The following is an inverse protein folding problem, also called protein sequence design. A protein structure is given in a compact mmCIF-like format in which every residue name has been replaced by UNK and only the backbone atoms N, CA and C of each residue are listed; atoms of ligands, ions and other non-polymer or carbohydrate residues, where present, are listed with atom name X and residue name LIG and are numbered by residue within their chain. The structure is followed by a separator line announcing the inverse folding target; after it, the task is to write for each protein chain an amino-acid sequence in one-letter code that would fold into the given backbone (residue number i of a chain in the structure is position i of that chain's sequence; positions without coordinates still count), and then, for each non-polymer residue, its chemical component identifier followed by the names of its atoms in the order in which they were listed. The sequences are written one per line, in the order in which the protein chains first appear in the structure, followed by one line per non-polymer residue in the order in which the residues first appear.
data_IF_458938676722
#
_entry.id   IF_458938676722
#
_cell.length_a   1.000
_cell.length_b   1.000
_cell.length_c   1.000
_cell.angle_alpha   90.00
_cell.angle_beta   90.00
_cell.angle_gamma   90.00
#
_symmetry.space_group_name_H-M   'P 1'
#
loop_
_entity.id
_entity.type
_entity.pdbx_description
1 polymer ?
#
# COMPACT_ATOMS: atom_id res chain seq x y z
N UNK A 1 45.00 10.03 -19.94
CA UNK A 1 43.90 11.38 -19.90
C UNK A 1 42.80 10.07 -19.63
N UNK A 2 41.61 10.67 -18.15
CA UNK A 2 40.63 9.29 -17.92
C UNK A 2 39.56 11.03 -18.41
N UNK A 3 38.87 10.83 -19.79
CA UNK A 3 37.23 11.76 -19.80
C UNK A 3 36.25 11.15 -18.58
N UNK A 4 35.56 12.30 -18.00
CA UNK A 4 34.68 11.55 -16.75
C UNK A 4 32.99 11.46 -17.69
N UNK A 5 32.37 10.09 -17.64
CA UNK A 5 30.98 9.60 -17.97
C UNK A 5 30.43 9.86 -17.43
N UNK A 6 29.15 10.33 -18.00
CA UNK A 6 27.99 11.20 -16.79
C UNK A 6 27.19 12.42 -17.45
N UNK A 7 26.16 12.48 -17.64
CA UNK A 7 25.26 13.55 -17.48
C UNK A 7 25.94 14.82 -16.81
N UNK A 8 26.53 15.60 -17.51
CA UNK A 8 27.23 17.07 -16.69
C UNK A 8 26.78 17.92 -17.79
N UNK A 9 26.41 18.64 -16.56
CA UNK A 9 25.10 19.99 -16.80
C UNK A 9 26.44 21.20 -16.98
N UNK A 10 26.72 21.92 -17.96
CA UNK A 10 27.30 22.97 -18.08
C UNK A 10 26.94 23.70 -17.52
N UNK A 11 27.50 24.81 -16.20
CA UNK A 11 27.38 25.72 -15.40
C UNK A 11 26.55 25.43 -14.10
N UNK A 12 26.85 24.52 -13.74
CA UNK A 12 26.61 24.03 -11.98
C UNK A 12 28.07 24.14 -11.63
N UNK A 13 28.76 25.27 -11.38
CA UNK A 13 29.61 25.22 -10.60
C UNK A 13 29.82 24.70 -9.45
N UNK A 14 30.22 22.99 -9.25
CA UNK A 14 30.59 22.63 -7.36
C UNK A 14 30.94 23.55 -6.76
N UNK A 15 30.43 24.20 -5.97
CA UNK A 15 30.73 24.97 -4.34
C UNK A 15 31.11 24.35 -3.67
N UNK A 16 32.97 24.58 -3.22
CA UNK A 16 33.91 23.56 -3.13
C UNK A 16 33.02 23.55 -1.41
N UNK A 17 33.47 22.37 -0.69
CA UNK A 17 32.88 21.79 -0.15
C UNK A 17 32.96 22.44 1.50
N UNK A 18 32.46 23.74 1.88
CA UNK A 18 32.53 24.49 3.42
C UNK A 18 32.23 23.21 4.40
N UNK A 19 33.11 23.15 5.40
CA UNK A 19 33.68 21.86 6.03
C UNK A 19 32.26 21.71 6.86
N UNK A 20 32.29 20.46 7.22
CA UNK A 20 30.72 19.98 8.39
C UNK A 20 30.58 20.49 9.29
N UNK A 21 29.64 21.89 8.78
CA UNK A 21 28.79 22.29 10.28
C UNK A 21 28.32 21.08 11.16
N UNK A 22 28.32 20.93 12.87
CA UNK A 22 27.87 20.03 13.29
C UNK A 22 26.55 20.02 13.15
N UNK A 23 25.43 18.87 13.22
CA UNK A 23 24.09 18.81 13.07
C UNK A 23 23.52 19.56 14.16
N UNK A 24 22.65 20.43 14.26
CA UNK A 24 22.02 20.93 15.24
C UNK A 24 21.34 19.60 15.88
N UNK A 25 21.57 19.79 17.17
CA UNK A 25 20.92 18.93 18.40
C UNK A 25 19.51 19.02 18.36
N UNK A 26 18.75 18.18 18.05
CA UNK A 26 16.96 18.17 18.07
C UNK A 26 17.25 17.91 19.57
N UNK A 27 16.35 18.57 20.30
CA UNK A 27 15.96 18.53 22.04
C UNK A 27 14.64 16.84 21.85
N UNK A 28 16.43 15.78 22.59
CA UNK A 28 14.89 14.34 22.58
C UNK A 28 14.06 14.73 24.27
N UNK A 29 12.72 14.53 23.79
CA UNK A 29 11.90 14.89 24.54
C UNK A 29 11.71 13.77 25.23
N UNK A 30 12.57 12.76 25.34
CA UNK A 30 12.60 11.42 26.32
C UNK A 30 14.40 11.47 27.26
N UNK A 31 15.01 12.30 26.66
CA UNK A 31 16.58 12.82 27.96
C UNK A 31 16.00 13.57 28.50
N UNK A 32 14.69 13.68 29.38
CA UNK A 32 14.82 14.12 30.49
C UNK A 32 15.38 13.75 31.62
N UNK A 33 16.78 12.93 31.66
CA UNK A 33 17.16 12.54 32.97
C UNK A 33 18.97 13.11 32.89
N UNK A 34 19.27 13.64 33.81
CA UNK A 34 20.94 14.14 34.19
C UNK A 34 21.92 15.34 34.07
N UNK A 35 21.19 16.29 34.04
CA UNK A 35 21.58 17.75 34.22
C UNK A 35 21.12 18.25 35.81
N UNK A 36 22.09 17.80 36.94
CA UNK A 36 21.82 18.23 37.98
C UNK A 36 22.92 18.20 38.66
N UNK A 37 23.79 20.18 38.41
CA UNK A 37 24.73 20.47 39.24
C UNK A 37 24.36 20.78 40.62
N UNK A 38 25.28 20.73 41.43
CA UNK A 38 25.71 20.68 42.99
C UNK A 38 24.24 20.85 43.98
N UNK A 39 24.76 19.78 44.92
CA UNK A 39 23.44 20.52 46.13
C UNK A 39 23.61 18.90 46.91
N UNK A 40 24.57 19.65 47.73
CA UNK A 40 24.74 18.49 48.61
C UNK A 40 23.62 17.51 49.28
N UNK A 41 23.48 16.57 49.70
CA UNK A 41 22.80 15.72 50.86
C UNK A 41 21.70 15.73 50.88
N UNK A 42 21.11 14.91 50.26
CA UNK A 42 19.17 14.27 50.59
C UNK A 42 18.92 13.03 49.63
N UNK A 43 19.31 12.22 49.28
CA UNK A 43 18.90 11.03 48.41
C UNK A 43 18.84 9.93 49.95
N UNK A 44 17.56 9.15 50.11
CA UNK A 44 17.34 8.12 50.41
C UNK A 44 18.19 6.89 49.99
N UNK A 45 19.28 6.53 50.44
CA UNK A 45 20.37 5.52 50.31
C UNK A 45 19.29 4.52 50.42
N UNK A 46 18.93 3.59 49.81
CA UNK A 46 18.10 2.43 50.00
C UNK A 46 19.43 1.35 49.99
N UNK A 47 19.64 1.61 50.90
CA UNK A 47 20.82 0.25 51.94
C UNK A 47 20.30 -0.77 51.31
N UNK A 48 21.01 -1.65 50.76
CA UNK A 48 20.37 -2.93 50.30
C UNK A 48 20.41 -3.94 51.68
N UNK A 49 19.47 -4.27 52.44
CA UNK A 49 19.36 -5.23 53.71
C UNK A 49 19.93 -6.12 53.56
N UNK A 50 21.77 -6.11 53.39
CA UNK A 50 22.86 -7.46 53.92
C UNK A 50 22.00 -8.40 54.78
N UNK A 51 20.70 -9.67 54.27
CA UNK A 51 21.15 -10.48 55.18
C UNK A 51 19.66 -11.18 54.17
N UNK A 52 19.67 -11.74 53.01
CA UNK A 52 19.49 -12.62 52.21
C UNK A 52 20.88 -13.49 52.02
N UNK A 53 21.35 -14.16 52.41
CA UNK A 53 22.08 -15.39 52.67
C UNK A 53 21.24 -16.61 53.12
N UNK A 54 20.40 -16.39 54.04
CA UNK A 54 19.25 -18.01 53.86
C UNK A 54 18.49 -17.46 52.89
N UNK A 55 18.68 -19.08 52.21
CA UNK A 55 17.52 -19.19 50.67
C UNK A 55 15.86 -18.77 51.82
N UNK A 56 14.92 -19.64 50.67
CA UNK A 56 13.64 -19.67 51.46
C UNK A 56 13.13 -20.17 52.02
N UNK A 57 12.60 -19.81 53.63
CA UNK A 57 12.18 -20.41 54.66
C UNK A 57 11.13 -21.65 53.67
N UNK A 58 11.57 -22.51 55.27
CA UNK A 58 10.42 -24.25 54.74
C UNK A 58 8.90 -23.77 54.54
N UNK A 59 8.52 -22.53 55.04
CA UNK A 59 7.00 -22.34 54.48
C UNK A 59 6.93 -21.65 53.16
N UNK A 60 7.82 -20.99 53.07
CA UNK A 60 7.95 -20.38 51.36
C UNK A 60 7.59 -21.17 50.22
N UNK A 61 9.36 -22.58 50.50
CA UNK A 61 8.77 -23.53 49.61
C UNK A 61 8.06 -24.77 49.89
N UNK A 62 7.07 -24.85 50.60
CA UNK A 62 5.69 -25.50 50.85
C UNK A 62 4.40 -24.46 50.11
N UNK A 63 4.62 -23.38 50.05
CA UNK A 63 4.04 -22.18 49.85
C UNK A 63 3.89 -22.16 47.86
N UNK A 64 5.46 -22.03 47.52
CA UNK A 64 6.06 -22.45 46.19
C UNK A 64 5.55 -23.71 45.33
N UNK A 65 5.34 -25.06 46.21
CA UNK A 65 5.11 -26.24 45.35
C UNK A 65 3.97 -26.30 45.62
N UNK A 66 3.13 -26.04 46.44
CA UNK A 66 1.42 -25.94 45.97
C UNK A 66 1.38 -24.52 44.87
N UNK A 67 2.14 -23.67 44.59
CA UNK A 67 1.82 -22.93 43.32
C UNK A 67 2.01 -23.67 42.27
N UNK A 68 3.13 -24.54 42.36
CA UNK A 68 3.86 -25.12 41.43
C UNK A 68 2.64 -26.11 40.60
N UNK A 69 2.31 -26.87 41.68
CA UNK A 69 1.24 -28.07 41.49
C UNK A 69 -0.17 -27.27 41.11
N UNK A 70 -0.30 -26.41 41.26
CA UNK A 70 -1.92 -25.68 41.01
C UNK A 70 -1.58 -25.45 39.70
N UNK A 71 0.05 -24.69 39.10
CA UNK A 71 0.16 -24.21 38.01
C UNK A 71 0.11 -25.30 36.90
N UNK A 72 0.92 -26.67 37.42
CA UNK A 72 0.59 -27.99 36.51
C UNK A 72 -0.88 -28.87 36.13
N UNK A 73 -1.26 -28.60 37.09
CA UNK A 73 -2.84 -28.86 37.52
C UNK A 73 -3.67 -28.20 35.98
N UNK A 74 -3.50 -26.86 36.17
CA UNK A 74 -4.44 -26.14 35.23
C UNK A 74 -3.54 -25.73 34.00
N UNK A 75 -2.30 -26.46 33.53
CA UNK A 75 -1.84 -26.20 32.41
C UNK A 75 -0.12 -26.86 32.54
N UNK A 76 -0.09 -28.34 32.13
CA UNK A 76 1.23 -29.00 32.27
C UNK A 76 2.77 -28.40 31.32
N UNK A 77 2.09 -27.21 30.19
CA UNK A 77 2.74 -26.97 29.61
C UNK A 77 3.34 -25.58 30.01
N UNK A 78 2.80 -25.30 31.05
CA UNK A 78 3.15 -23.43 31.87
C UNK A 78 4.79 -23.25 31.76
N UNK A 79 5.00 -24.30 32.14
CA UNK A 79 6.67 -24.06 32.14
C UNK A 79 7.51 -24.94 31.05
N UNK A 80 6.98 -24.96 29.68
CA UNK A 80 7.76 -25.68 28.90
C UNK A 80 7.98 -23.72 27.72
N UNK A 81 8.90 -23.32 28.42
CA UNK A 81 9.33 -21.81 27.78
C UNK A 81 10.50 -22.24 26.82
N UNK A 82 11.36 -22.93 27.03
CA UNK A 82 12.79 -23.59 25.75
C UNK A 82 11.80 -24.21 24.67
N UNK A 83 11.77 -25.32 24.96
CA UNK A 83 10.51 -26.05 24.25
C UNK A 83 9.91 -25.03 23.34
N UNK A 84 8.88 -24.25 23.75
CA UNK A 84 8.15 -23.17 22.83
C UNK A 84 9.12 -22.32 22.05
N UNK A 85 10.54 -21.76 22.31
CA UNK A 85 10.82 -20.76 22.24
C UNK A 85 11.79 -21.56 21.21
N UNK A 86 12.15 -22.72 20.85
CA UNK A 86 12.85 -23.93 20.33
C UNK A 86 12.05 -24.07 18.83
N UNK A 87 10.49 -24.61 19.17
CA UNK A 87 9.81 -24.28 18.33
C UNK A 87 9.93 -22.92 16.91
N UNK A 88 9.88 -22.40 17.99
CA UNK A 88 9.68 -21.15 16.85
C UNK A 88 11.14 -20.68 16.00
N UNK A 89 12.24 -20.72 16.95
CA UNK A 89 13.58 -20.87 15.55
C UNK A 89 13.19 -21.72 15.20
N UNK A 90 13.35 -22.97 15.31
CA UNK A 90 12.89 -24.22 14.07
C UNK A 90 12.25 -23.94 13.35
N UNK A 91 10.61 -23.25 13.83
CA UNK A 91 9.78 -22.99 12.42
C UNK A 91 10.54 -21.48 11.71
N UNK A 92 11.18 -20.84 12.18
CA UNK A 92 11.94 -19.70 11.68
C UNK A 92 12.74 -20.07 10.45
N UNK A 93 13.91 -21.12 11.15
CA UNK A 93 14.50 -21.96 10.45
C UNK A 93 14.31 -22.77 9.36
N UNK A 94 13.16 -23.48 9.33
CA UNK A 94 12.92 -24.00 8.46
C UNK A 94 12.42 -23.19 7.42
N UNK A 95 11.41 -21.91 7.54
CA UNK A 95 10.95 -20.92 6.33
C UNK A 95 12.28 -20.29 5.79
N UNK A 96 13.18 -20.02 6.36
CA UNK A 96 14.63 -19.46 6.15
C UNK A 96 15.11 -20.72 4.70
N UNK A 97 15.36 -21.53 5.40
CA UNK A 97 15.45 -23.18 4.38
C UNK A 97 15.13 -23.15 3.27
N UNK A 98 13.34 -23.19 3.37
CA UNK A 98 12.28 -23.06 2.04
C UNK A 98 12.25 -22.13 1.11
N UNK A 99 12.87 -20.89 1.76
CA UNK A 99 13.11 -19.81 0.84
C UNK A 99 14.34 -19.46 0.21
N UNK A 100 15.36 -20.47 0.84
CA UNK A 100 16.69 -20.21 -0.05
C UNK A 100 16.88 -21.60 -0.75
N UNK A 101 15.57 -22.55 -0.73
CA UNK A 101 15.93 -23.75 -1.77
C UNK A 101 15.10 -22.96 -2.90
N UNK A 102 14.48 -22.18 -2.35
CA UNK A 102 13.28 -20.88 -4.41
C UNK A 102 14.83 -20.44 -4.94
N UNK A 103 14.74 -20.70 -6.33
CA UNK A 103 15.90 -19.50 -7.24
C UNK A 103 15.08 -18.25 -7.07
N UNK A 104 16.28 -17.73 -6.58
CA UNK A 104 16.24 -16.21 -6.16
C UNK A 104 16.02 -15.26 -7.61
N UNK A 105 14.73 -15.42 -8.23
CA UNK A 105 14.04 -14.58 -9.05
C UNK A 105 14.38 -13.11 -8.89
N UNK A 106 15.04 -12.19 -9.45
CA UNK A 106 15.15 -10.78 -9.49
C UNK A 106 13.83 -10.00 -9.20
N UNK A 107 13.89 -9.26 -8.24
CA UNK A 107 12.89 -8.37 -7.23
C UNK A 107 12.10 -7.57 -8.96
N UNK A 108 12.64 -7.03 -9.67
CA UNK A 108 11.99 -6.61 -10.51
C UNK A 108 12.03 -6.90 -12.19
N UNK A 109 12.81 -8.01 -12.54
CA UNK A 109 13.10 -8.26 -13.81
C UNK A 109 11.33 -8.40 -14.47
N UNK A 110 10.80 -9.37 -13.77
CA UNK A 110 9.37 -9.91 -14.13
C UNK A 110 8.31 -8.51 -14.68
N UNK A 111 8.28 -7.26 -13.58
CA UNK A 111 7.78 -6.34 -14.05
C UNK A 111 8.17 -5.32 -14.95
N UNK A 112 9.95 -5.53 -15.55
CA UNK A 112 10.28 -4.67 -16.52
C UNK A 112 9.96 -5.35 -17.87
N UNK A 113 9.88 -6.86 -17.84
CA UNK A 113 8.98 -7.68 -18.63
C UNK A 113 7.81 -7.57 -19.53
N UNK A 114 6.96 -7.53 -18.40
CA UNK A 114 5.43 -6.87 -18.08
C UNK A 114 5.36 -5.44 -18.77
N UNK A 115 6.01 -4.85 -18.79
CA UNK A 115 5.93 -3.35 -18.99
C UNK A 115 6.48 -3.02 -20.81
N UNK A 116 7.67 -3.60 -20.87
CA UNK A 116 8.14 -3.86 -22.19
C UNK A 116 7.49 -4.43 -22.99
N UNK A 117 6.58 -5.57 -22.60
CA UNK A 117 5.62 -6.36 -23.12
C UNK A 117 4.01 -5.03 -23.92
N UNK A 118 3.92 -4.51 -22.50
CA UNK A 118 2.88 -3.37 -22.88
C UNK A 118 3.10 -2.45 -23.64
N UNK A 119 4.37 -1.78 -23.51
CA UNK A 119 4.70 -1.01 -24.61
C UNK A 119 4.87 -1.77 -25.88
N UNK A 120 5.44 -2.95 -26.34
CA UNK A 120 4.99 -3.01 -27.26
C UNK A 120 3.13 -3.29 -28.07
N UNK A 121 2.35 -3.78 -27.43
CA UNK A 121 0.97 -3.96 -27.16
C UNK A 121 0.51 -2.63 -27.98
N UNK A 122 1.03 -1.43 -26.96
CA UNK A 122 0.70 -0.48 -27.26
C UNK A 122 1.22 0.42 -28.86
N UNK A 123 2.77 0.25 -28.96
CA UNK A 123 2.87 0.44 -29.96
C UNK A 123 2.34 -0.15 -31.20
N UNK A 124 2.08 -1.26 -31.11
CA UNK A 124 1.26 -2.27 -32.13
C UNK A 124 -0.11 -1.46 -32.31
N UNK A 125 -0.76 -1.19 -31.44
CA UNK A 125 -2.59 -0.44 -31.60
C UNK A 125 -2.01 0.85 -31.95
N UNK A 126 -0.80 1.57 -31.25
CA UNK A 126 -0.52 2.54 -32.32
C UNK A 126 -0.75 2.79 -33.85
N UNK A 127 0.15 2.58 -34.14
CA UNK A 127 0.41 2.17 -35.63
C UNK A 127 -0.62 1.31 -36.35
N UNK A 128 -2.03 0.66 -35.56
CA UNK A 128 -3.27 0.06 -36.23
C UNK A 128 -4.16 1.04 -36.47
N UNK A 129 -4.33 1.83 -35.15
CA UNK A 129 -5.28 3.56 -35.34
C UNK A 129 -4.43 3.79 -36.65
N UNK A 130 -3.28 4.48 -36.89
CA UNK A 130 -2.87 5.34 -37.87
C UNK A 130 -2.90 5.09 -39.07
N UNK A 131 -3.01 3.53 -39.55
CA UNK A 131 -3.16 3.07 -40.47
C UNK A 131 -4.93 2.68 -40.85
N UNK A 132 -5.14 2.76 -39.75
CA UNK A 132 -7.11 2.50 -39.44
C UNK A 132 -8.00 4.11 -40.41
N UNK A 133 -6.66 5.32 -39.73
CA UNK A 133 -7.11 6.55 -39.82
C UNK A 133 -6.46 7.31 -41.65
N UNK A 134 -5.49 6.53 -42.06
CA UNK A 134 -4.69 6.67 -43.18
C UNK A 134 -5.91 5.84 -44.20
N UNK A 135 -6.61 5.13 -43.82
CA UNK A 135 -7.35 4.18 -44.72
C UNK A 135 -8.53 4.94 -44.90
N UNK A 136 -9.02 5.47 -43.62
CA UNK A 136 -10.87 6.20 -43.66
C UNK A 136 -10.17 7.25 -44.62
N UNK A 137 -9.24 8.09 -44.27
CA UNK A 137 -9.06 9.15 -45.65
C UNK A 137 -9.04 8.72 -46.79
N UNK A 138 -7.93 7.59 -46.97
CA UNK A 138 -8.07 7.38 -48.54
C UNK A 138 -9.83 6.97 -49.38
N UNK A 139 -10.37 5.84 -47.96
CA UNK A 139 -11.65 5.45 -47.74
C UNK A 139 -12.14 6.45 -48.94
N UNK A 140 -12.26 7.88 -48.47
CA UNK A 140 -12.62 8.37 -49.38
C UNK A 140 -13.00 8.88 -50.60
N UNK A 141 -11.89 8.40 -51.42
CA UNK A 141 -11.40 8.47 -52.61
C UNK A 141 -11.70 7.67 -53.61
N UNK A 142 -11.94 6.35 -52.67
CA UNK A 142 -11.82 5.33 -53.24
C UNK A 142 -13.33 4.49 -52.67
N UNK A 143 -14.10 4.92 -52.52
CA UNK A 143 -15.90 4.67 -52.15
C UNK A 143 -16.69 3.51 -53.73
N UNK A 144 -16.33 4.19 -54.85
CA UNK A 144 -16.57 3.43 -55.98
C UNK A 144 -16.04 1.91 -55.73
N UNK A 145 -14.74 1.68 -55.11
CA UNK A 145 -14.47 0.50 -55.04
C UNK A 145 -14.41 -0.92 -54.45
N UNK A 146 -14.75 -1.62 -54.66
CA UNK A 146 -14.54 -3.12 -53.11
C UNK A 146 -13.83 -3.23 -52.60
N UNK A 147 -13.99 -3.29 -51.04
CA UNK A 147 -12.61 -3.62 -50.24
C UNK A 147 -13.03 -4.79 -49.83
N UNK A 148 -11.40 -5.95 -49.95
CA UNK A 148 -11.35 -7.09 -49.91
C UNK A 148 -10.57 -7.24 -48.50
N UNK A 149 -11.06 -8.39 -47.49
CA UNK A 149 -10.45 -7.99 -46.33
C UNK A 149 -9.82 -9.96 -46.26
N UNK A 150 -8.64 -9.75 -45.73
CA UNK A 150 -8.49 -11.37 -45.36
C UNK A 150 -8.55 -11.92 -44.01
N UNK A 151 -8.87 -13.25 -44.04
CA UNK A 151 -9.33 -14.00 -42.93
C UNK A 151 -8.33 -13.83 -41.62
N UNK A 152 -7.29 -13.56 -42.08
CA UNK A 152 -6.21 -13.13 -40.86
C UNK A 152 -6.54 -11.77 -40.38
N UNK A 153 -6.80 -10.80 -41.39
CA UNK A 153 -6.99 -9.47 -40.74
C UNK A 153 -8.12 -9.17 -40.27
N UNK A 154 -9.42 -9.97 -40.71
CA UNK A 154 -10.35 -9.95 -39.62
C UNK A 154 -10.42 -10.27 -38.23
N UNK A 155 -9.68 -11.55 -37.90
CA UNK A 155 -9.08 -12.15 -36.73
C UNK A 155 -8.57 -11.11 -35.71
N UNK A 156 -7.53 -10.25 -36.83
CA UNK A 156 -6.99 -8.78 -36.21
C UNK A 156 -7.70 -8.07 -35.60
N UNK A 157 -8.63 -7.43 -36.75
CA UNK A 157 -9.92 -6.80 -35.70
C UNK A 157 -10.57 -6.73 -34.95
N UNK A 158 -11.11 -8.19 -34.64
CA UNK A 158 -11.72 -8.90 -33.63
C UNK A 158 -10.58 -8.82 -32.11
N UNK A 159 -9.48 -9.30 -32.41
CA UNK A 159 -8.75 -9.23 -31.29
C UNK A 159 -8.44 -7.68 -30.71
N UNK A 160 -8.56 -7.07 -31.57
CA UNK A 160 -8.36 -5.46 -31.52
C UNK A 160 -9.05 -4.95 -30.29
N UNK A 161 -10.72 -5.23 -31.04
CA UNK A 161 -12.27 -4.90 -30.76
C UNK A 161 -12.05 -5.38 -29.43
N UNK A 162 -11.90 -6.93 -28.74
CA UNK A 162 -11.40 -7.51 -27.68
C UNK A 162 -11.01 -6.62 -26.30
N UNK A 163 -9.66 -6.09 -27.44
CA UNK A 163 -8.58 -6.02 -26.40
C UNK A 163 -9.30 -4.59 -25.89
N UNK A 164 -9.50 -3.50 -26.96
CA UNK A 164 -10.44 -2.71 -26.24
C UNK A 164 -11.27 -2.84 -25.66
N UNK A 165 -12.21 -3.48 -25.44
CA UNK A 165 -13.67 -3.13 -24.53
C UNK A 165 -13.02 -3.97 -23.32
N UNK A 166 -12.17 -4.86 -23.15
CA UNK A 166 -11.22 -4.68 -21.91
C UNK A 166 -10.11 -3.99 -21.34
N UNK A 167 -10.23 -3.23 -21.96
CA UNK A 167 -9.39 -1.64 -21.89
C UNK A 167 -10.57 -0.90 -21.18
N UNK A 168 -11.62 -0.55 -21.73
CA UNK A 168 -12.87 -0.04 -21.65
C UNK A 168 -13.39 -0.28 -20.48
N UNK A 169 -13.96 -1.92 -20.08
CA UNK A 169 -13.81 -2.25 -18.78
C UNK A 169 -13.18 -1.67 -17.67
N UNK A 170 -11.63 -2.28 -18.00
CA UNK A 170 -10.70 -1.97 -16.57
C UNK A 170 -10.89 -0.62 -16.22
N UNK A 171 -10.60 0.43 -17.39
CA UNK A 171 -10.70 1.77 -17.30
C UNK A 171 -12.00 2.04 -16.02
N UNK A 172 -13.24 1.79 -16.57
CA UNK A 172 -14.55 2.00 -16.10
C UNK A 172 -14.59 1.65 -14.68
N UNK A 173 -13.79 0.57 -14.29
CA UNK A 173 -14.17 -0.05 -13.02
C UNK A 173 -12.87 0.62 -12.38
N UNK A 174 -12.00 1.03 -12.39
CA UNK A 174 -10.79 2.10 -12.28
C UNK A 174 -11.46 3.22 -12.24
N UNK A 175 -12.07 4.19 -12.60
CA UNK A 175 -12.57 5.24 -12.85
C UNK A 175 -13.80 5.25 -11.42
N UNK A 176 -14.27 3.90 -11.52
CA UNK A 176 -15.30 4.11 -10.55
C UNK A 176 -14.48 4.09 -8.83
N UNK A 177 -13.12 3.20 -8.82
CA UNK A 177 -12.37 3.44 -7.41
C UNK A 177 -11.48 4.67 -7.51
N UNK A 178 -11.15 5.52 -8.28
CA UNK A 178 -10.49 6.71 -8.48
C UNK A 178 -11.17 7.49 -7.66
N UNK A 179 -10.32 7.80 -6.72
CA UNK A 179 -10.67 8.78 -5.75
C UNK A 179 -10.78 10.34 -6.19
N UNK A 180 -9.77 10.56 -6.92
CA UNK A 180 -10.19 11.88 -8.27
C UNK A 180 -11.42 12.38 -9.20
N UNK A 181 -11.95 11.09 -9.16
CA UNK A 181 -13.38 11.01 -9.78
C UNK A 181 -14.38 11.35 -9.14
N UNK A 182 -14.56 10.73 -7.71
CA UNK A 182 -14.97 10.67 -6.82
C UNK A 182 -15.69 12.18 -6.10
N UNK A 183 -16.55 12.47 -4.86
CA UNK A 183 -16.93 13.21 -4.62
C UNK A 183 -16.50 13.35 -3.02
N UNK A 184 -16.52 12.04 -2.79
CA UNK A 184 -16.13 11.66 -1.47
C UNK A 184 -15.22 10.48 -1.15
N UNK A 185 -14.61 10.77 -0.23
CA UNK A 185 -12.95 9.73 0.01
C UNK A 185 -13.26 8.27 0.58
N UNK A 186 -14.54 8.16 1.09
CA UNK A 186 -14.95 6.77 1.79
C UNK A 186 -14.63 5.36 1.00
N UNK A 187 -14.64 5.81 0.26
CA UNK A 187 -14.07 4.01 -1.19
C UNK A 187 -12.82 4.04 -1.04
N UNK A 188 -11.79 5.03 -0.34
CA UNK A 188 -10.62 4.94 -0.42
C UNK A 188 -9.96 4.45 1.23
N UNK A 189 -11.01 4.91 2.06
CA UNK A 189 -10.77 4.90 3.55
C UNK A 189 -11.63 3.10 3.82
N UNK A 190 -12.59 2.75 2.97
CA UNK A 190 -13.16 1.26 3.23
C UNK A 190 -11.89 0.67 2.69
N UNK A 191 -11.15 0.57 1.56
CA UNK A 191 -10.59 -0.29 1.02
C UNK A 191 -9.09 -0.36 1.91
N UNK A 192 -8.32 0.87 2.72
CA UNK A 192 -7.57 1.03 3.02
C UNK A 192 -7.57 0.39 4.76
N UNK A 193 -9.08 0.29 5.33
CA UNK A 193 -9.64 -0.70 6.55
C UNK A 193 -9.63 -1.46 5.67
N UNK A 194 -10.05 -2.36 4.85
CA UNK A 194 -10.19 -3.70 4.25
C UNK A 194 -8.78 -4.44 4.07
N UNK A 195 -7.76 -3.44 3.70
CA UNK A 195 -6.84 -4.14 3.88
C UNK A 195 -5.45 -3.93 5.00
N UNK A 196 -5.85 -2.88 6.04
CA UNK A 196 -5.20 -3.62 7.28
C UNK A 196 -5.77 -4.39 8.50
N UNK A 197 -7.60 -4.33 8.32
CA UNK A 197 -7.97 -5.43 9.39
C UNK A 197 -8.53 -6.53 8.87
N UNK A 198 -8.22 -6.64 7.54
CA UNK A 198 -9.26 -7.73 6.58
C UNK A 198 -10.26 -7.46 6.48
N UNK A 199 -11.13 -8.04 5.53
CA UNK A 199 -12.38 -8.15 5.27
C UNK A 199 -13.09 -9.28 6.86
N UNK A 200 -13.19 -9.18 7.76
CA UNK A 200 -13.95 -9.78 8.62
C UNK A 200 -15.22 -10.52 8.54
N UNK A 201 -14.51 -11.59 8.57
CA UNK A 201 -15.99 -12.78 7.97
C UNK A 201 -16.81 -12.28 9.17
N UNK A 202 -17.92 -11.53 8.89
CA UNK A 202 -19.01 -11.44 9.59
C UNK A 202 -20.00 -10.83 8.74
N UNK A 203 -20.64 -11.08 7.47
CA UNK A 203 -21.88 -10.60 7.43
C UNK A 203 -23.39 -11.05 8.01
N UNK A 204 -22.93 -9.61 9.17
CA UNK A 204 -24.10 -10.01 10.05
C UNK A 204 -25.46 -8.96 9.74
N UNK A 205 -26.04 -9.61 8.64
CA UNK A 205 -27.58 -9.18 8.28
C UNK A 205 -28.29 -8.50 9.70
N UNK A 206 -28.24 -7.35 9.95
CA UNK A 206 -29.40 -6.81 10.53
C UNK A 206 -30.98 -7.36 11.00
N UNK A 207 -30.95 -8.17 12.36
CA UNK A 207 -32.20 -8.28 12.74
C UNK A 207 -33.19 -7.43 12.80
N UNK A 208 -32.86 -6.52 12.07
CA UNK A 208 -34.12 -5.33 12.38
C UNK A 208 -34.44 -4.85 10.75
N UNK A 209 -35.63 -5.87 10.50
CA UNK A 209 -36.49 -4.95 9.26
C UNK A 209 -37.84 -4.95 9.94
N UNK A 210 -38.04 -3.46 10.31
CA UNK A 210 -39.26 -3.00 10.55
C UNK A 210 -40.67 -3.16 9.33
N UNK A 211 -41.33 -4.21 9.59
CA UNK A 211 -43.06 -4.38 9.50
C UNK A 211 -42.88 -3.18 8.15
N UNK A 212 -43.80 -4.46 6.88
CA UNK A 212 -44.24 -3.46 5.56
C UNK A 212 -45.12 -2.87 6.25
N UNK A 213 -45.22 -1.15 5.77
CA UNK A 213 -46.03 -0.58 6.39
C UNK A 213 -45.85 0.41 5.56
N UNK A 214 -46.61 1.24 4.54
CA UNK A 214 -46.78 1.47 3.44
C UNK A 214 -46.53 3.00 3.55
N UNK A 215 -45.35 3.42 2.69
CA UNK A 215 -44.78 5.05 2.52
C UNK A 215 -44.64 5.42 1.15
N UNK A 216 -46.18 5.86 0.34
CA UNK A 216 -46.02 6.28 -0.65
C UNK A 216 -45.39 7.10 -0.79
N UNK A 217 -44.76 6.85 -2.13
CA UNK A 217 -43.80 7.69 -2.85
C UNK A 217 -44.16 9.05 -3.36
N UNK A 218 -43.93 9.77 -3.07
CA UNK A 218 -44.17 11.41 -3.55
C UNK A 218 -43.32 11.35 -4.65
N UNK A 219 -42.90 11.73 -6.30
CA UNK A 219 -42.92 11.98 -7.14
C UNK A 219 -41.99 13.24 -6.92
N UNK A 220 -40.62 12.73 -6.92
CA UNK A 220 -39.58 14.00 -7.34
C UNK A 220 -39.68 15.03 -8.66
N UNK A 221 -40.09 16.03 -8.22
CA UNK A 221 -40.05 17.29 -8.68
C UNK A 221 -38.73 17.16 -9.44
N UNK A 222 -38.62 18.16 -11.18
CA UNK A 222 -36.83 17.93 -11.21
C UNK A 222 -36.52 19.27 -11.39
N UNK A 223 -35.51 19.66 -10.26
CA UNK A 223 -35.05 20.83 -10.39
C UNK A 223 -35.11 21.14 -11.42
N UNK A 224 -35.22 22.43 -12.06
CA UNK A 224 -34.18 22.81 -13.43
C UNK A 224 -32.99 23.87 -13.22
N UNK A 225 -32.36 23.40 -13.93
CA UNK A 225 -31.29 23.76 -13.86
C UNK A 225 -30.88 24.90 -13.69
N UNK A 226 -30.08 25.43 -12.30
CA UNK A 226 -29.36 26.87 -12.33
C UNK A 226 -28.38 27.22 -12.92
N UNK A 227 -28.40 28.17 -14.30
CA UNK A 227 -27.51 28.63 -14.99
C UNK A 227 -26.59 29.63 -14.08
N UNK A 228 -25.24 29.27 -14.15
CA UNK A 228 -24.58 29.81 -13.18
C UNK A 228 -23.70 30.92 -14.22
N UNK A 229 -23.88 31.85 -13.87
CA UNK A 229 -23.08 33.08 -15.08
C UNK A 229 -21.86 32.85 -14.79
N UNK A 230 -21.09 32.72 -15.50
CA UNK A 230 -19.86 32.89 -15.83
C UNK A 230 -19.66 34.36 -15.76
N UNK A 231 -18.57 35.08 -14.91
CA UNK A 231 -18.37 37.07 -15.29
C UNK A 231 -17.35 36.58 -16.45
N UNK A 232 -17.38 37.15 -17.26
CA UNK A 232 -16.35 37.41 -18.51
C UNK A 232 -15.71 38.31 -18.49
N UNK A 233 -14.55 37.75 -18.45
CA UNK A 233 -13.19 38.73 -18.22
C UNK A 233 -13.29 39.84 -19.19
N UNK A 234 -13.24 41.07 -18.94
CA UNK A 234 -13.62 41.81 -20.30
C UNK A 234 -11.78 41.87 -21.41
N UNK A 235 -11.62 41.30 -21.97
CA UNK A 235 -10.00 41.45 -23.32
C UNK A 235 -9.61 43.03 -22.41
N UNK A 236 -8.82 43.49 -22.45
CA UNK A 236 -7.68 44.39 -22.20
C UNK A 236 -7.49 44.70 -23.98
N UNK A 237 -7.58 45.86 -24.64
CA UNK A 237 -7.34 46.19 -26.26
C UNK A 237 -5.97 46.57 -25.54
N UNK A 238 -4.92 45.90 -26.60
CA UNK A 238 -4.04 46.55 -27.05
C UNK A 238 -3.34 45.96 -28.06
#
# INVERSE_FOLDING_TARGET
MSKPYGLIIPGQQKKEAARPAKPPIKPSIFDESSESDDSANNAPQIRPKASVTGGPSVMERRVARRMQEKALAEDPTIFQYDELYDEMENKRDEAKLTKSKEPRKAKYINRLMEHAERRKLEKELRVERQVQKDREAEGEMYKDKDTYVTAAYRKRLEYVRELQEKEQRADYLEAIGDVTKQKDLDGFYRHLYEQKLGTADTMVKPKTAPSTEEVAYKPIKADVPKHRSYRKRRASEE
#
